data_IF_599733997991
#
_entry.id   IF_599733997991
#
_cell.length_a   1.000
_cell.length_b   1.000
_cell.length_c   1.000
_cell.angle_alpha   90.00
_cell.angle_beta   90.00
_cell.angle_gamma   90.00
#
_symmetry.space_group_name_H-M   'P 1'
#
loop_
_entity.id
_entity.type
_entity.pdbx_description
1 polymer ?
#
# COMPACT_ATOMS: atom_id res chain seq x y z
N UNK A 1 -23.42 34.17 1.16
CA UNK A 1 -22.14 34.03 0.90
C UNK A 1 -21.54 33.33 1.69
N UNK A 2 -21.21 31.91 1.25
CA UNK A 2 -20.58 30.80 1.72
C UNK A 2 -19.80 30.57 0.77
N UNK A 3 -18.87 30.65 0.03
CA UNK A 3 -17.59 30.30 -0.72
C UNK A 3 -17.18 28.47 -0.83
N UNK A 4 -16.91 28.53 -2.07
CA UNK A 4 -16.33 27.27 -1.56
C UNK A 4 -15.37 26.48 -0.32
N UNK A 5 -15.97 25.54 -0.13
CA UNK A 5 -14.85 24.96 1.12
C UNK A 5 -13.73 24.61 0.45
N UNK A 6 -12.72 24.48 -0.05
CA UNK A 6 -11.49 24.18 -0.58
C UNK A 6 -11.22 23.00 0.51
N UNK A 7 -11.43 21.66 0.85
CA UNK A 7 -11.14 21.09 1.96
C UNK A 7 -9.33 20.78 1.31
N UNK A 8 -9.14 20.82 2.11
CA UNK A 8 -7.30 20.87 1.48
C UNK A 8 -7.28 19.62 2.01
N UNK A 9 -7.56 18.31 1.38
CA UNK A 9 -7.26 16.86 1.64
C UNK A 9 -5.78 16.30 1.26
N UNK A 10 -4.26 16.60 2.32
CA UNK A 10 -3.29 16.39 2.30
C UNK A 10 -3.21 14.63 2.11
N UNK A 11 -3.34 14.13 1.13
CA UNK A 11 -3.29 12.11 0.75
C UNK A 11 -1.86 12.06 0.25
N UNK A 12 -0.53 13.07 1.15
CA UNK A 12 0.89 12.48 0.92
C UNK A 12 1.32 11.47 1.58
N UNK A 13 1.88 10.67 0.95
CA UNK A 13 2.03 9.38 1.46
C UNK A 13 3.67 9.19 1.46
N UNK A 14 3.96 10.99 1.11
CA UNK A 14 5.75 10.52 1.02
C UNK A 14 6.17 12.20 1.53
N UNK A 15 7.28 12.39 2.31
CA UNK A 15 7.69 13.81 2.32
C UNK A 15 8.37 14.45 1.19
N UNK A 16 7.96 13.95 -0.09
CA UNK A 16 8.72 14.53 -0.85
C UNK A 16 7.87 14.58 -1.87
N UNK A 17 6.86 16.35 -1.46
CA UNK A 17 5.72 16.64 -2.37
C UNK A 17 4.61 16.79 -1.72
N UNK A 18 4.03 17.57 -1.98
CA UNK A 18 2.82 18.48 -1.52
C UNK A 18 2.13 17.73 -2.78
N UNK A 19 1.56 16.86 -2.80
CA UNK A 19 0.56 15.98 -4.02
C UNK A 19 -0.80 16.71 -3.62
N UNK A 20 -1.19 17.85 -4.19
CA UNK A 20 -2.13 18.45 -4.38
C UNK A 20 -3.54 17.87 -5.07
N UNK A 21 -4.61 18.10 -4.97
CA UNK A 21 -5.61 18.24 -5.32
C UNK A 21 -5.70 18.53 -6.18
N UNK A 22 -5.21 19.09 -7.54
CA UNK A 22 -5.45 19.65 -8.54
C UNK A 22 -6.48 19.51 -9.36
N UNK A 23 -7.26 20.09 -10.34
CA UNK A 23 -8.13 19.94 -11.34
C UNK A 23 -7.75 18.72 -12.49
N UNK A 24 -6.30 18.69 -12.35
CA UNK A 24 -5.44 17.72 -13.27
C UNK A 24 -5.51 15.99 -12.72
N UNK A 25 -5.82 15.65 -14.51
CA UNK A 25 -5.62 13.97 -13.82
C UNK A 25 -4.70 13.39 -13.76
N UNK A 26 -4.29 13.45 -12.74
CA UNK A 26 -2.84 13.12 -12.12
C UNK A 26 -3.09 11.00 -13.04
N UNK A 27 -2.08 10.72 -13.61
CA UNK A 27 -1.65 9.16 -13.74
C UNK A 27 -1.84 8.48 -12.47
N UNK A 28 -2.80 7.44 -12.46
CA UNK A 28 -3.65 6.59 -11.30
C UNK A 28 -1.51 5.56 -11.00
N UNK A 29 -1.22 4.95 -9.99
CA UNK A 29 -0.10 4.11 -9.60
C UNK A 29 -0.07 3.35 -10.77
N UNK A 30 -0.94 2.47 -10.99
CA UNK A 30 -0.88 1.40 -12.20
C UNK A 30 -0.61 1.61 -13.17
N UNK A 31 -1.42 3.10 -13.85
CA UNK A 31 -0.95 3.60 -15.27
C UNK A 31 0.66 3.53 -15.09
N UNK A 32 1.16 4.37 -13.66
CA UNK A 32 2.74 4.43 -13.76
C UNK A 32 3.86 3.41 -13.18
N UNK A 33 3.14 2.33 -13.78
CA UNK A 33 3.91 0.93 -13.16
C UNK A 33 4.45 1.15 -11.63
N UNK A 34 3.73 1.71 -11.01
CA UNK A 34 4.03 1.44 -9.76
C UNK A 34 3.37 0.32 -8.37
N UNK A 35 2.23 0.09 -9.46
CA UNK A 35 1.56 -1.24 -8.61
C UNK A 35 1.91 -2.46 -9.35
N UNK A 36 2.28 -3.44 -8.16
CA UNK A 36 3.00 -4.80 -8.49
C UNK A 36 1.67 -5.18 -9.10
N UNK A 37 1.74 -6.28 -10.05
CA UNK A 37 0.84 -7.39 -10.36
C UNK A 37 0.14 -7.91 -9.33
N UNK A 38 -1.22 -8.10 -9.95
CA UNK A 38 -2.47 -8.84 -9.24
C UNK A 38 -1.52 -9.99 -8.44
N UNK A 39 -1.74 -10.85 -7.18
CA UNK A 39 -1.08 -11.87 -6.42
C UNK A 39 -2.62 -12.72 -5.85
N UNK A 40 -2.51 -13.95 -5.16
CA UNK A 40 -3.77 -14.78 -5.14
C UNK A 40 -3.32 -15.24 -3.57
N UNK A 41 -4.17 -15.16 -2.69
CA UNK A 41 -4.11 -15.49 -1.41
C UNK A 41 -4.43 -16.99 -1.21
N UNK A 42 -5.20 -17.53 -2.40
CA UNK A 42 -5.82 -18.66 -1.90
C UNK A 42 -6.63 -18.94 -0.63
N UNK A 43 -6.21 -20.13 -0.32
CA UNK A 43 -7.97 -20.19 0.99
C UNK A 43 -7.09 -20.17 2.28
N UNK A 44 -6.26 -19.04 2.36
CA UNK A 44 -5.72 -18.79 3.32
C UNK A 44 -5.87 -17.07 3.71
N UNK A 45 -6.90 -16.71 5.01
CA UNK A 45 -6.80 -15.01 5.34
C UNK A 45 -5.81 -14.13 5.82
N UNK A 46 -4.89 -14.31 5.13
CA UNK A 46 -3.67 -13.43 4.55
C UNK A 46 -3.83 -12.40 3.96
N UNK A 47 -4.91 -11.93 3.86
CA UNK A 47 -5.38 -10.14 2.82
C UNK A 47 -4.30 -9.70 3.48
N UNK A 48 -4.49 -9.40 5.46
CA UNK A 48 -3.41 -8.89 5.96
C UNK A 48 -2.16 -8.68 5.41
N UNK A 49 -1.34 -9.27 5.11
CA UNK A 49 -0.04 -9.52 4.26
C UNK A 49 0.16 -8.82 2.84
N UNK A 50 -0.83 -9.06 2.10
CA UNK A 50 -0.99 -8.71 0.97
C UNK A 50 -1.08 -7.43 1.23
N UNK A 51 -1.76 -6.81 1.78
CA UNK A 51 -2.10 -5.59 1.79
C UNK A 51 -0.43 -4.99 2.53
N UNK A 52 -0.15 -5.04 3.05
CA UNK A 52 1.43 -4.71 4.04
C UNK A 52 2.44 -4.73 2.69
N UNK A 53 2.45 -6.00 1.98
CA UNK A 53 3.40 -6.22 1.00
C UNK A 53 3.75 -5.33 -0.03
N UNK A 54 2.07 -5.04 -0.88
CA UNK A 54 1.66 -4.33 -1.99
C UNK A 54 2.12 -2.53 -1.55
N UNK A 55 2.05 -2.33 -0.40
CA UNK A 55 2.02 -0.93 0.11
C UNK A 55 3.31 -1.05 0.18
N UNK A 56 4.46 -1.43 0.44
CA UNK A 56 5.74 -1.40 0.89
C UNK A 56 6.31 -1.47 -0.13
N UNK A 57 5.76 -2.48 -1.77
CA UNK A 57 6.49 -2.57 -3.13
C UNK A 57 5.94 -1.78 -3.64
N UNK A 58 4.63 -0.40 -3.49
CA UNK A 58 4.55 0.38 -4.04
C UNK A 58 5.50 1.77 -3.61
N UNK A 59 5.88 1.61 -2.27
CA UNK A 59 6.86 2.43 -1.86
C UNK A 59 8.07 2.41 -2.19
N UNK A 60 8.47 1.34 -2.61
CA UNK A 60 9.81 1.26 -2.69
C UNK A 60 9.64 1.61 -4.15
N UNK A 61 9.16 1.43 -5.27
CA UNK A 61 8.76 1.68 -6.84
C UNK A 61 8.73 3.19 -6.96
N UNK A 62 8.44 4.11 -6.08
CA UNK A 62 8.24 5.05 -6.16
C UNK A 62 9.54 5.71 -6.08
N UNK A 63 10.21 5.06 -4.69
CA UNK A 63 11.22 6.49 -4.32
C UNK A 63 12.88 5.27 -4.87
N UNK A 64 12.58 4.16 -5.61
CA UNK A 64 14.18 4.02 -6.53
C UNK A 64 13.95 3.48 -7.52
N UNK A 65 12.49 3.49 -8.47
CA UNK A 65 12.30 3.42 -9.85
C UNK A 65 12.54 1.72 -10.39
N UNK A 66 12.48 0.61 -9.30
CA UNK A 66 12.69 -0.64 -9.11
C UNK A 66 11.64 -1.41 -8.81
N UNK A 67 11.02 -2.64 -9.50
CA UNK A 67 9.55 -3.26 -8.75
C UNK A 67 10.51 -4.43 -8.62
N UNK A 68 9.87 -4.97 -6.87
CA UNK A 68 10.16 -6.00 -6.47
C UNK A 68 8.76 -6.46 -6.13
N UNK A 69 9.37 -7.99 -5.59
CA UNK A 69 8.38 -8.36 -5.55
C UNK A 69 8.77 -9.62 -3.81
N UNK A 70 7.62 -8.80 -2.82
CA UNK A 70 8.16 -8.98 -1.62
C UNK A 70 7.26 -10.76 -1.17
N UNK A 71 7.78 -11.48 -0.09
CA UNK A 71 6.95 -12.31 0.33
C UNK A 71 5.69 -12.72 1.27
N UNK A 72 4.90 -12.82 1.07
CA UNK A 72 3.85 -12.46 1.69
C UNK A 72 3.55 -14.06 2.71
N UNK A 73 4.27 -14.93 2.76
CA UNK A 73 4.65 -16.49 3.13
C UNK A 73 5.38 -15.98 4.64
N UNK A 74 6.75 -15.33 4.04
CA UNK A 74 7.05 -14.73 5.52
C UNK A 74 6.49 -14.10 6.39
N UNK A 75 5.89 -13.48 6.17
CA UNK A 75 4.60 -12.48 7.05
C UNK A 75 3.90 -13.65 7.78
N UNK A 76 3.08 -14.66 6.68
CA UNK A 76 2.41 -15.29 7.41
C UNK A 76 2.74 -16.51 8.45
N UNK A 77 4.42 -16.59 8.40
CA UNK A 77 5.41 -17.75 9.17
C UNK A 77 5.63 -17.01 10.45
N UNK A 78 5.94 -15.54 10.59
CA UNK A 78 6.88 -14.91 10.86
C UNK A 78 6.52 -14.45 12.02
N UNK A 79 5.05 -13.53 12.05
CA UNK A 79 4.77 -11.99 12.61
C UNK A 79 4.24 -12.89 13.70
N UNK A 80 4.22 -14.36 14.67
CA UNK A 80 2.84 -14.38 15.36
C UNK A 80 3.23 -13.87 16.97
N UNK A 81 4.78 -13.31 16.95
CA UNK A 81 5.39 -12.71 17.67
C UNK A 81 4.64 -11.17 17.43
N UNK A 82 4.21 -10.96 16.47
CA UNK A 82 3.26 -9.31 16.53
C UNK A 82 1.68 -9.23 16.64
N UNK A 83 1.13 -10.11 17.39
CA UNK A 83 -0.31 -10.70 17.38
C UNK A 83 -0.47 -10.74 16.06
N UNK A 84 -0.41 -11.12 15.32
CA UNK A 84 -0.83 -11.78 13.53
C UNK A 84 -0.61 -13.75 13.77
N UNK A 85 -1.74 -13.90 13.19
CA UNK A 85 -1.74 -15.44 13.28
C UNK A 85 -2.15 -16.18 11.95
N UNK A 86 -1.56 -16.24 11.11
CA UNK A 86 -0.95 -16.48 9.99
C UNK A 86 -2.33 -16.56 9.09
N UNK A 87 -2.75 -17.45 8.74
CA UNK A 87 -4.20 -17.66 8.24
C UNK A 87 -5.16 -17.46 8.41
N UNK A 88 -5.13 -17.56 10.17
CA UNK A 88 -6.92 -16.95 11.10
C UNK A 88 -6.67 -15.36 10.59
N UNK A 89 -5.55 -14.54 10.08
CA UNK A 89 -6.20 -13.18 10.14
C UNK A 89 -5.09 -12.05 10.68
N UNK A 90 -5.03 -10.94 10.47
CA UNK A 90 -3.79 -10.12 11.28
C UNK A 90 -4.03 -8.85 10.69
N UNK A 91 -3.38 -7.49 10.88
CA UNK A 91 -3.14 -6.55 10.93
C UNK A 91 -1.93 -5.96 10.11
N UNK A 92 -2.05 -4.93 9.08
CA UNK A 92 -0.90 -5.15 8.19
C UNK A 92 -0.06 -3.82 9.40
N UNK A 93 -0.50 -3.39 10.03
CA UNK A 93 -0.02 -2.65 10.75
C UNK A 93 1.12 -3.34 11.85
N UNK A 94 0.91 -4.51 11.98
CA UNK A 94 1.59 -5.70 12.60
C UNK A 94 2.38 -6.57 11.77
N UNK A 95 1.97 -6.47 10.45
CA UNK A 95 3.51 -7.30 9.44
C UNK A 95 4.58 -7.03 9.80
#
# INVERSE_FOLDING_TARGET
MIGPINMLFNCSTTYRGNHWLTNEIIPGMREEGIVSPVKDQGHCGSCWTFSMTRALEAAYAQVTGKNISLSEQQLVNCAYAFNNFGCNGGFPSQA
#
